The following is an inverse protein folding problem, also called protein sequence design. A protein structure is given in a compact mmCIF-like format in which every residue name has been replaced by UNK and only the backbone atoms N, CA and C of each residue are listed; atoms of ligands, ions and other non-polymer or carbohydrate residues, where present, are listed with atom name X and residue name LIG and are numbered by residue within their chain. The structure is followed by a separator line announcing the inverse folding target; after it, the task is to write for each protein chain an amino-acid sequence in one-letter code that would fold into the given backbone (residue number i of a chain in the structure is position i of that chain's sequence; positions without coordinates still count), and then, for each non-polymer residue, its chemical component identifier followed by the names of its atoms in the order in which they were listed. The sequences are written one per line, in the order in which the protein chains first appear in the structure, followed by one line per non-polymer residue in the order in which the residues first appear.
data_IF_815887928442
#
_entry.id   IF_815887928442
#
_cell.length_a   1.000
_cell.length_b   1.000
_cell.length_c   1.000
_cell.angle_alpha   90.00
_cell.angle_beta   90.00
_cell.angle_gamma   90.00
#
_symmetry.space_group_name_H-M   'P 1'
#
loop_
_entity.id
_entity.type
_entity.pdbx_description
1 polymer ?
#
# COMPACT_ATOMS: atom_id res chain seq x y z
N UNK A 1 7.27 9.48 15.63
CA UNK A 1 7.28 10.18 14.34
C UNK A 1 6.21 9.55 13.92
N UNK A 2 5.12 10.50 12.93
CA UNK A 2 3.78 9.87 12.19
C UNK A 2 3.77 10.13 10.98
N UNK A 3 2.69 9.20 10.08
CA UNK A 3 2.28 9.26 9.11
C UNK A 3 1.61 9.83 8.52
N UNK A 4 0.73 10.81 7.35
CA UNK A 4 -0.17 11.34 6.95
C UNK A 4 -0.55 10.63 5.86
N UNK A 5 -1.60 9.65 5.49
CA UNK A 5 -2.15 9.18 4.45
C UNK A 5 -3.36 10.42 3.90
N UNK A 6 -4.09 10.96 2.08
CA UNK A 6 -4.29 11.13 1.93
C UNK A 6 -5.28 10.34 1.17
N UNK A 7 -6.51 10.25 1.03
CA UNK A 7 -7.54 8.96 0.47
C UNK A 7 -7.91 9.67 -0.57
N UNK A 8 -7.50 9.96 -1.99
CA UNK A 8 -8.51 10.90 -3.21
C UNK A 8 -8.89 10.00 -3.74
N UNK A 9 -10.23 9.93 -4.06
CA UNK A 9 -11.04 9.33 -4.17
C UNK A 9 -11.23 9.39 -6.07
N UNK A 10 -10.78 9.83 -6.74
CA UNK A 10 -10.93 10.33 -8.39
C UNK A 10 -9.96 9.15 -8.79
N UNK A 11 -11.22 8.51 -10.02
CA UNK A 11 -10.24 8.07 -11.44
C UNK A 11 -11.37 8.35 -12.26
N UNK A 12 -10.36 8.73 -13.39
CA UNK A 12 -11.23 8.90 -14.73
C UNK A 12 -11.86 7.80 -15.00
N UNK A 13 -11.39 6.31 -14.62
CA UNK A 13 -11.98 5.12 -15.68
C UNK A 13 -11.95 4.19 -14.05
N UNK A 14 -12.77 3.72 -13.31
CA UNK A 14 -11.79 2.38 -12.80
C UNK A 14 -11.76 1.37 -13.53
N UNK A 15 -10.91 0.74 -13.17
CA UNK A 15 -10.15 -0.95 -13.03
C UNK A 15 -11.61 -1.82 -12.76
N UNK A 16 -11.33 -3.03 -13.64
CA UNK A 16 -12.37 -4.22 -13.60
C UNK A 16 -12.12 -4.61 -12.06
N UNK A 17 -11.16 -4.59 -11.78
CA UNK A 17 -10.52 -5.64 -10.22
C UNK A 17 -10.51 -4.44 -9.19
N UNK A 18 -10.47 -3.37 -9.15
CA UNK A 18 -10.21 -2.53 -8.09
C UNK A 18 -11.11 -2.52 -7.27
N UNK A 19 -11.40 -2.72 -5.61
CA UNK A 19 -11.97 -2.65 -4.73
C UNK A 19 -12.03 -1.17 -3.84
N UNK A 20 -10.64 -0.54 -4.30
CA UNK A 20 -10.67 0.19 -3.33
C UNK A 20 -11.58 1.63 -3.78
N UNK A 21 -12.34 2.41 -2.68
CA UNK A 21 -13.29 3.33 -2.88
C UNK A 21 -12.83 4.78 -3.61
N UNK A 22 -13.80 4.30 -4.71
CA UNK A 22 -13.08 5.05 -5.54
C UNK A 22 -14.52 5.82 -6.37
N UNK A 23 -14.53 6.96 -7.24
CA UNK A 23 -15.58 7.88 -7.84
C UNK A 23 -14.87 8.15 -9.17
N UNK A 24 -15.86 8.31 -10.20
CA UNK A 24 -15.63 9.36 -11.67
C UNK A 24 -16.25 10.32 -11.35
N UNK A 25 -16.83 10.82 -10.50
CA UNK A 25 -17.92 11.84 -10.33
C UNK A 25 -16.81 13.22 -9.87
N UNK A 26 -15.84 13.91 -11.00
CA UNK A 26 -14.64 14.90 -10.78
C UNK A 26 -15.59 16.35 -10.38
N UNK A 27 -16.46 16.24 -10.22
CA UNK A 27 -17.68 17.55 -10.64
C UNK A 27 -17.56 18.17 -8.55
N UNK A 28 -17.35 16.94 -8.07
CA UNK A 28 -17.07 17.08 -6.60
C UNK A 28 -15.37 17.65 -5.98
N UNK A 29 -14.47 16.92 -7.07
CA UNK A 29 -13.65 17.77 -6.63
C UNK A 29 -13.15 19.02 -5.86
N UNK A 30 -13.24 19.94 -5.88
CA UNK A 30 -13.39 20.99 -5.37
C UNK A 30 -14.21 21.31 -3.34
N UNK A 31 -15.19 20.37 -4.00
CA UNK A 31 -15.96 20.41 -2.50
C UNK A 31 -15.23 19.02 -1.53
N UNK A 32 -14.97 18.42 -2.07
CA UNK A 32 -13.92 17.36 -1.79
C UNK A 32 -12.55 17.81 -1.00
N UNK A 33 -11.77 18.80 -2.06
CA UNK A 33 -10.69 18.82 -1.36
C UNK A 33 -10.83 20.04 -0.25
N UNK A 34 -11.54 20.96 -0.40
CA UNK A 34 -12.19 21.92 0.80
C UNK A 34 -12.59 21.05 2.18
N UNK A 35 -13.30 19.84 2.55
CA UNK A 35 -13.59 18.87 3.21
C UNK A 35 -12.40 18.47 3.59
N UNK A 36 -11.17 18.32 2.80
CA UNK A 36 -9.87 17.36 3.34
C UNK A 36 -9.33 18.03 4.27
N UNK A 37 -8.82 19.15 3.31
CA UNK A 37 -8.59 20.69 4.42
C UNK A 37 -8.93 21.00 5.81
N UNK A 38 -10.07 20.77 5.78
CA UNK A 38 -10.91 21.18 6.89
C UNK A 38 -10.67 19.85 8.29
N UNK A 39 -10.57 18.60 7.48
CA UNK A 39 -9.90 16.91 8.63
C UNK A 39 -9.07 17.56 9.06
N UNK A 40 -7.79 17.70 7.89
CA UNK A 40 -6.61 17.91 8.77
C UNK A 40 -6.95 18.97 9.63
N UNK A 41 -7.30 20.31 9.75
CA UNK A 41 -7.78 20.90 10.72
C UNK A 41 -7.93 20.67 12.21
N UNK A 42 -9.47 19.69 12.02
CA UNK A 42 -10.04 19.24 12.91
C UNK A 42 -9.81 18.01 13.63
N UNK A 43 -8.76 17.53 13.06
CA UNK A 43 -7.95 16.58 13.39
C UNK A 43 -6.39 16.37 13.87
N UNK A 44 -5.96 17.76 13.51
CA UNK A 44 -4.74 18.34 14.19
C UNK A 44 -3.84 17.65 15.44
N UNK A 45 -4.77 17.38 16.64
CA UNK A 45 -4.57 16.85 18.59
C UNK A 45 -4.43 15.44 17.92
N UNK A 46 -4.98 14.53 16.98
CA UNK A 46 -4.93 13.02 16.82
C UNK A 46 -3.79 12.45 17.12
N UNK A 47 -2.53 13.02 16.37
CA UNK A 47 -1.38 12.79 16.29
C UNK A 47 -0.39 12.91 17.41
N UNK A 48 -0.89 13.61 18.54
CA UNK A 48 -0.43 14.31 19.80
C UNK A 48 0.65 14.93 19.72
N UNK A 49 1.24 15.92 18.29
CA UNK A 49 1.83 16.82 17.89
C UNK A 49 3.26 15.99 17.60
N UNK A 50 3.12 14.42 17.42
CA UNK A 50 4.13 14.14 16.60
C UNK A 50 4.79 14.54 15.17
N UNK A 51 6.29 14.59 15.01
CA UNK A 51 6.70 15.13 13.67
C UNK A 51 5.99 14.82 12.76
N UNK A 52 5.99 14.52 11.38
CA UNK A 52 5.16 13.60 10.52
C UNK A 52 6.54 13.83 9.32
N UNK A 53 6.75 12.14 9.16
CA UNK A 53 7.77 11.69 8.66
C UNK A 53 6.99 11.05 7.18
N UNK A 54 6.26 11.13 7.12
CA UNK A 54 5.79 10.26 5.71
C UNK A 54 4.28 11.09 5.64
N UNK A 55 4.32 11.40 4.06
CA UNK A 55 2.83 12.26 3.81
C UNK A 55 2.66 11.15 2.25
N UNK A 56 1.33 10.55 2.51
CA UNK A 56 1.02 9.75 1.25
C UNK A 56 -0.20 9.74 0.84
N UNK A 57 -0.05 10.49 -0.62
CA UNK A 57 -1.46 10.55 -1.74
C UNK A 57 -1.47 9.23 -2.22
N UNK A 58 -2.30 8.59 -2.24
CA UNK A 58 -3.14 7.25 -2.75
C UNK A 58 -4.58 7.18 -2.29
N UNK A 59 -4.80 6.44 -3.14
CA UNK A 59 -6.53 5.35 -3.12
C UNK A 59 -7.02 5.31 -4.84
N UNK A 60 -7.90 6.51 -5.01
CA UNK A 60 -7.82 6.27 -6.65
C UNK A 60 -7.27 6.87 -7.40
N UNK A 61 -7.17 7.68 -7.82
CA UNK A 61 -6.10 8.35 -8.84
C UNK A 61 -5.28 9.58 -7.97
N UNK A 62 -4.41 9.90 -7.30
CA UNK A 62 -4.16 11.03 -6.57
C UNK A 62 -3.78 11.91 -8.12
N UNK A 63 -2.97 11.34 -9.09
CA UNK A 63 -2.67 12.15 -10.36
C UNK A 63 -3.53 12.97 -11.32
N UNK A 64 -4.92 12.94 -10.80
CA UNK A 64 -5.73 13.61 -11.06
C UNK A 64 -5.86 15.04 -10.50
N UNK A 65 -5.02 15.36 -9.54
CA UNK A 65 -5.24 16.31 -8.94
C UNK A 65 -4.62 17.65 -9.48
N UNK A 66 -5.23 18.64 -9.76
CA UNK A 66 -4.58 19.85 -10.47
C UNK A 66 -3.55 20.58 -9.48
N UNK A 67 -2.79 21.55 -10.15
CA UNK A 67 -1.94 22.89 -9.46
C UNK A 67 -2.69 23.14 -8.28
N UNK A 68 -3.60 23.42 -8.32
CA UNK A 68 -4.29 24.57 -7.44
C UNK A 68 -4.85 23.45 -6.17
N UNK A 69 -5.73 22.26 -6.44
CA UNK A 69 -5.34 21.33 -5.33
C UNK A 69 -4.57 20.87 -4.34
N UNK A 70 -2.96 20.76 -4.99
CA UNK A 70 -2.10 20.12 -4.23
C UNK A 70 -1.49 21.76 -3.73
N UNK A 71 -1.70 22.75 -3.48
CA UNK A 71 -1.64 24.46 -3.46
C UNK A 71 -2.08 24.47 -2.07
N UNK A 72 -3.61 23.84 -1.85
CA UNK A 72 -4.51 23.84 -1.20
C UNK A 72 -3.85 23.16 0.08
N UNK A 73 -3.90 21.29 -0.48
CA UNK A 73 -3.55 20.62 0.33
C UNK A 73 -2.16 20.52 1.57
N UNK A 74 -1.28 21.23 0.40
CA UNK A 74 0.20 21.34 1.18
C UNK A 74 0.24 22.70 1.83
N UNK A 75 -0.50 23.77 1.25
CA UNK A 75 -0.15 24.71 2.69
C UNK A 75 -0.65 24.38 3.85
N UNK A 76 -1.98 23.47 3.70
CA UNK A 76 -2.84 23.44 4.84
C UNK A 76 -2.19 22.22 5.64
N UNK A 77 -1.15 21.28 5.36
CA UNK A 77 -0.68 20.40 6.23
C UNK A 77 0.53 21.60 6.76
N UNK A 78 1.47 22.15 5.95
CA UNK A 78 2.58 22.65 6.69
C UNK A 78 2.71 23.68 7.10
N UNK A 79 0.87 24.14 7.29
CA UNK A 79 0.52 25.10 8.45
C UNK A 79 0.04 24.73 10.00
N UNK A 80 -0.33 23.08 9.57
CA UNK A 80 -1.04 22.35 11.10
C UNK A 80 -0.26 21.43 11.37
N UNK A 81 0.85 20.97 10.50
CA UNK A 81 1.70 19.66 11.07
C UNK A 81 3.06 20.08 10.95
N UNK A 82 3.81 19.60 11.52
CA UNK A 82 5.19 19.66 12.22
C UNK A 82 6.27 18.50 10.82
N UNK A 83 5.83 19.11 9.52
CA UNK A 83 6.83 17.62 8.96
C UNK A 83 8.74 18.08 9.06
N UNK A 84 8.54 17.24 8.85
CA UNK A 84 10.16 16.94 8.82
C UNK A 84 11.21 17.52 7.70
N UNK A 85 12.11 17.94 7.33
CA UNK A 85 12.77 18.47 6.48
C UNK A 85 13.10 17.22 5.11
N UNK A 86 13.05 15.95 5.41
CA UNK A 86 13.54 14.67 5.02
C UNK A 86 12.27 14.11 4.87
N UNK A 87 11.38 14.66 5.09
CA UNK A 87 9.40 13.69 5.13
C UNK A 87 9.35 12.89 3.93
N UNK A 88 9.46 11.91 3.69
CA UNK A 88 9.03 11.16 2.19
C UNK A 88 7.69 11.33 2.15
N UNK A 89 7.46 11.98 0.15
CA UNK A 89 6.23 12.80 -0.07
C UNK A 89 5.77 11.91 -1.52
N UNK A 90 4.63 11.05 -1.39
CA UNK A 90 4.89 9.86 -2.18
C UNK A 90 3.51 10.46 -2.58
N UNK A 91 3.86 10.50 -4.15
CA UNK A 91 2.07 10.72 -5.05
C UNK A 91 1.97 9.19 -5.84
N UNK A 92 0.66 8.61 -5.54
CA UNK A 92 -0.12 7.48 -6.69
C UNK A 92 -0.11 7.94 -7.87
N UNK A 93 0.44 7.37 -9.19
CA UNK A 93 0.03 8.10 -10.30
C UNK A 93 -0.06 6.93 -11.09
N UNK A 94 -1.17 6.82 -12.24
CA UNK A 94 -1.10 6.40 -13.60
C UNK A 94 -0.24 6.73 -14.46
N UNK A 95 0.28 5.93 -15.21
CA UNK A 95 1.29 6.28 -16.16
C UNK A 95 0.87 7.43 -17.21
N UNK A 96 -0.55 7.39 -17.38
CA UNK A 96 -0.89 7.83 -18.97
C UNK A 96 -1.10 9.56 -17.83
N UNK A 97 -1.12 9.99 -17.04
CA UNK A 97 -1.35 11.10 -16.30
C UNK A 97 -0.04 12.10 -16.32
N UNK A 98 0.87 10.78 -16.32
CA UNK A 98 2.29 11.50 -16.08
C UNK A 98 3.17 12.00 -17.70
N UNK A 99 2.77 12.71 -17.75
CA UNK A 99 2.89 13.92 -18.92
C UNK A 99 4.06 14.75 -18.61
N UNK A 100 4.88 15.14 -19.61
CA UNK A 100 6.44 16.14 -19.40
C UNK A 100 6.08 17.37 -18.43
N UNK A 101 4.82 18.21 -18.90
CA UNK A 101 4.18 19.48 -18.17
C UNK A 101 3.29 18.57 -16.70
N UNK A 102 2.49 17.85 -17.08
CA UNK A 102 2.46 17.01 -15.31
C UNK A 102 3.50 17.07 -14.34
N UNK A 103 4.52 16.36 -14.89
CA UNK A 103 5.69 16.21 -14.30
C UNK A 103 6.72 17.52 -13.46
N UNK A 104 6.58 18.14 -14.83
CA UNK A 104 7.00 19.95 -14.46
C UNK A 104 6.39 19.87 -13.29
N UNK A 105 5.15 19.99 -13.30
CA UNK A 105 4.25 20.89 -12.18
C UNK A 105 4.64 19.95 -10.62
N UNK A 106 4.58 18.66 -10.93
CA UNK A 106 4.81 18.08 -9.57
C UNK A 106 5.83 18.47 -9.14
N UNK A 107 7.41 18.84 -10.11
CA UNK A 107 8.83 18.72 -9.24
C UNK A 107 8.18 20.49 -8.57
N UNK A 108 7.36 21.48 -8.41
CA UNK A 108 7.20 22.84 -7.98
C UNK A 108 6.51 21.97 -6.88
N UNK A 109 6.38 21.24 -6.50
CA UNK A 109 5.83 20.47 -4.84
C UNK A 109 6.82 19.69 -4.33
N UNK A 110 6.29 19.78 -3.24
CA UNK A 110 7.55 18.76 -2.20
C UNK A 110 7.68 17.29 -2.66
N UNK A 111 6.51 16.39 -3.89
CA UNK A 111 6.97 15.54 -3.60
C UNK A 111 8.40 14.55 -4.26
N UNK A 112 8.76 13.55 -3.06
CA UNK A 112 10.43 13.05 -3.49
C UNK A 112 9.78 11.09 -4.00
N UNK A 113 8.79 10.61 -3.96
CA UNK A 113 8.42 9.79 -4.21
C UNK A 113 7.45 9.34 -5.51
N UNK A 114 7.28 8.79 -6.11
CA UNK A 114 6.31 8.32 -7.06
C UNK A 114 5.64 6.98 -7.03
N UNK A 115 4.87 6.31 -7.05
CA UNK A 115 4.32 5.10 -6.59
C UNK A 115 3.17 4.84 -8.46
N UNK A 116 3.89 3.71 -8.89
CA UNK A 116 3.51 4.04 -10.89
C UNK A 116 2.69 2.90 -10.86
N UNK A 117 1.34 3.10 -10.89
CA UNK A 117 0.32 1.70 -11.10
C UNK A 117 0.69 1.32 -12.71
N UNK A 118 1.47 0.39 -12.92
CA UNK A 118 2.02 -0.19 -14.34
C UNK A 118 0.96 -1.45 -14.27
N UNK A 119 0.97 -2.01 -13.81
CA UNK A 119 0.25 -3.87 -13.23
C UNK A 119 0.84 -4.70 -14.20
N UNK A 120 1.34 -4.67 -16.08
CA UNK A 120 1.47 -5.13 -16.08
C UNK A 120 2.03 -4.62 -17.46
N UNK A 121 3.09 -5.42 -18.49
CA UNK A 121 3.69 -5.01 -19.81
C UNK A 121 2.98 -5.32 -20.71
N UNK A 122 1.66 -6.42 -20.49
CA UNK A 122 1.31 -7.08 -22.02
C UNK A 122 -0.59 -6.64 -21.75
N UNK A 123 -0.42 -5.53 -23.58
CA UNK A 123 -1.21 -4.89 -23.79
C UNK A 123 -2.63 -5.08 -23.37
N UNK A 124 -2.59 -6.84 -24.26
CA UNK A 124 -4.27 -7.50 -24.32
C UNK A 124 -4.27 -7.39 -22.63
N UNK A 125 -4.09 -7.78 -21.57
CA UNK A 125 -4.04 -7.18 -20.38
C UNK A 125 -4.32 -6.58 -19.41
N UNK A 126 -3.79 -5.05 -20.04
CA UNK A 126 -4.03 -3.96 -19.53
C UNK A 126 -5.64 -3.73 -19.94
N UNK A 127 -5.73 -3.92 -21.20
CA UNK A 127 -7.16 -3.12 -21.48
C UNK A 127 -8.21 -4.20 -21.18
N UNK A 128 -8.21 -5.95 -20.96
CA UNK A 128 -9.11 -6.33 -20.25
C UNK A 128 -9.00 -5.81 -19.02
N UNK A 129 -7.93 -5.38 -18.19
CA UNK A 129 -8.35 -4.82 -17.02
C UNK A 129 -8.96 -3.61 -17.24
N UNK A 130 -9.11 -2.95 -17.92
CA UNK A 130 -9.78 -1.16 -18.68
C UNK A 130 -8.54 -0.69 -18.17
N UNK A 131 -7.09 -0.67 -18.22
CA UNK A 131 -6.31 0.12 -18.31
C UNK A 131 -6.33 1.13 -18.88
N UNK A 132 -5.91 2.52 -18.80
CA UNK A 132 -5.64 3.37 -19.63
C UNK A 132 -4.71 3.54 -20.71
N UNK A 133 -3.83 2.75 -20.22
CA UNK A 133 -2.38 3.14 -20.72
C UNK A 133 -1.78 1.99 -21.42
N UNK A 134 -0.71 1.84 -22.11
CA UNK A 134 0.06 1.14 -22.57
C UNK A 134 0.95 0.69 -22.29
N UNK A 135 1.93 -0.52 -22.35
CA UNK A 135 3.37 -1.20 -22.33
C UNK A 135 4.21 0.20 -22.33
N UNK A 136 4.05 0.87 -23.77
CA UNK A 136 4.79 1.62 -24.21
C UNK A 136 4.57 3.09 -23.40
N UNK A 137 3.94 3.15 -23.08
CA UNK A 137 2.74 4.78 -22.16
C UNK A 137 3.48 4.35 -20.83
N UNK A 138 3.75 3.54 -20.20
CA UNK A 138 4.21 3.11 -18.95
C UNK A 138 5.64 3.16 -19.01
N UNK A 139 6.66 2.77 -19.76
CA UNK A 139 7.78 2.99 -19.87
C UNK A 139 8.42 4.15 -20.27
N UNK A 140 7.64 5.12 -20.99
CA UNK A 140 8.22 6.25 -21.61
C UNK A 140 7.74 7.29 -20.14
N UNK A 141 6.24 7.19 -19.67
CA UNK A 141 5.84 7.57 -18.19
C UNK A 141 7.17 7.48 -16.97
N UNK A 142 7.74 6.12 -17.37
CA UNK A 142 8.56 6.05 -16.33
C UNK A 142 10.16 7.10 -16.70
N UNK A 143 10.68 6.82 -17.47
CA UNK A 143 12.13 7.73 -18.32
C UNK A 143 11.66 9.18 -17.72
N UNK A 144 9.72 9.61 -18.27
CA UNK A 144 9.74 11.19 -17.77
C UNK A 144 10.51 11.72 -16.33
N UNK A 145 9.88 10.58 -15.24
CA UNK A 145 9.93 10.67 -14.34
C UNK A 145 11.26 10.86 -13.56
N UNK A 146 11.98 9.89 -14.04
CA UNK A 146 13.75 9.80 -14.42
C UNK A 146 14.43 11.24 -14.84
N UNK A 147 14.12 11.76 -16.28
CA UNK A 147 14.44 12.75 -17.11
C UNK A 147 14.24 14.18 -15.49
N UNK A 148 13.19 14.01 -15.09
CA UNK A 148 12.54 15.04 -14.45
C UNK A 148 13.18 15.32 -12.82
N UNK A 149 14.53 14.13 -12.74
CA UNK A 149 14.63 14.13 -11.62
C UNK A 149 14.39 14.06 -10.43
N UNK A 150 13.27 12.54 -10.69
CA UNK A 150 12.50 11.66 -9.44
C UNK A 150 13.76 10.78 -9.08
N UNK A 151 14.23 10.67 -7.97
CA UNK A 151 15.37 9.16 -7.45
C UNK A 151 14.80 7.89 -6.96
N UNK A 152 13.65 8.39 -6.65
CA UNK A 152 13.03 7.30 -5.65
C UNK A 152 11.26 7.10 -6.53
N UNK A 153 11.54 6.05 -7.54
CA UNK A 153 10.11 5.23 -8.20
C UNK A 153 9.93 4.38 -7.88
N UNK A 154 8.40 3.81 -7.49
CA UNK A 154 7.90 2.82 -7.03
C UNK A 154 7.23 2.53 -8.69
N UNK A 155 7.17 0.76 -9.22
CA UNK A 155 6.28 0.58 -10.18
C UNK A 155 5.68 -0.51 -9.16
N UNK A 156 4.19 -0.45 -10.13
CA UNK A 156 3.20 -1.73 -9.20
C UNK A 156 3.05 -2.35 -10.09
N UNK A 157 3.11 -3.90 -9.95
CA UNK A 157 2.85 -4.98 -10.94
C UNK A 157 1.95 -5.40 -9.92
N UNK A 158 1.39 -6.41 -10.89
CA UNK A 158 0.31 -7.57 -10.65
C UNK A 158 0.89 -8.96 -11.52
N UNK A 159 0.38 -9.72 -10.52
CA UNK A 159 0.42 -11.51 -11.18
C UNK A 159 -0.34 -11.81 -10.81
N UNK A 160 -0.91 -13.12 -11.25
CA UNK A 160 -1.91 -14.10 -11.42
C UNK A 160 -3.47 -13.25 -12.05
N UNK A 161 -2.86 -13.25 -13.04
CA UNK A 161 -3.66 -12.04 -14.37
C UNK A 161 -4.48 -13.36 -15.07
N UNK A 162 -5.41 -13.19 -15.34
CA UNK A 162 -6.50 -13.70 -16.33
C UNK A 162 -5.87 -14.24 -18.02
N UNK A 163 -5.23 -15.34 -17.36
CA UNK A 163 -4.82 -16.43 -18.94
C UNK A 163 -3.19 -15.53 -18.69
N UNK A 164 -2.64 -15.13 -17.58
CA UNK A 164 -1.32 -15.37 -17.02
C UNK A 164 -0.70 -16.55 -17.16
N UNK A 165 0.64 -16.91 -17.98
CA UNK A 165 1.25 -17.27 -17.71
C UNK A 165 2.69 -17.19 -17.68
N UNK A 166 4.16 -18.72 -16.87
CA UNK A 166 5.12 -17.94 -16.37
C UNK A 166 6.12 -17.71 -17.36
N UNK A 167 5.48 -17.44 -19.08
CA UNK A 167 6.40 -17.24 -19.75
C UNK A 167 6.33 -15.92 -20.10
N UNK A 168 4.92 -15.02 -20.04
CA UNK A 168 4.85 -13.77 -19.51
C UNK A 168 4.73 -13.19 -18.78
N UNK A 169 4.89 -13.65 -17.49
CA UNK A 169 5.06 -13.25 -16.16
C UNK A 169 6.79 -12.95 -16.51
N UNK A 170 7.55 -13.61 -17.01
CA UNK A 170 9.01 -13.41 -16.28
C UNK A 170 9.36 -12.48 -17.82
N UNK A 171 8.41 -12.17 -18.87
CA UNK A 171 8.74 -11.51 -19.39
C UNK A 171 8.75 -9.80 -19.06
N UNK A 172 7.54 -9.67 -18.49
CA UNK A 172 7.08 -8.44 -17.63
C UNK A 172 8.06 -8.16 -16.16
N UNK A 173 8.52 -9.35 -15.93
CA UNK A 173 9.97 -8.70 -14.63
C UNK A 173 11.11 -8.53 -15.26
N UNK A 174 11.50 -8.89 -16.67
CA UNK A 174 12.68 -8.79 -17.44
C UNK A 174 12.37 -7.22 -17.83
N UNK A 175 10.94 -6.69 -17.99
CA UNK A 175 10.80 -5.47 -18.65
C UNK A 175 10.82 -4.39 -17.50
N UNK A 176 10.53 -4.62 -16.48
CA UNK A 176 10.23 -4.28 -14.85
C UNK A 176 11.97 -3.80 -14.45
N UNK A 177 12.59 -4.84 -14.63
CA UNK A 177 13.91 -4.77 -14.22
C UNK A 177 15.05 -3.77 -15.06
N UNK A 178 14.59 -3.77 -16.59
CA UNK A 178 15.09 -3.21 -17.21
C UNK A 178 14.98 -1.37 -17.33
N UNK A 179 14.09 -1.10 -16.28
CA UNK A 179 13.65 0.56 -16.12
C UNK A 179 14.57 0.21 -14.97
N UNK A 180 14.97 -0.60 -14.19
CA UNK A 180 16.10 -0.46 -12.89
C UNK A 180 15.38 0.76 -11.85
N UNK A 181 14.04 0.57 -11.49
CA UNK A 181 12.99 0.98 -10.45
C UNK A 181 13.54 1.30 -9.10
N UNK A 182 13.88 2.17 -8.25
CA UNK A 182 14.00 1.95 -6.62
C UNK A 182 13.10 0.78 -6.01
N UNK A 183 12.19 0.68 -6.28
CA UNK A 183 11.30 0.21 -5.46
C UNK A 183 10.15 -0.96 -6.50
N UNK A 184 9.62 -1.77 -6.16
CA UNK A 184 8.76 -2.79 -6.58
C UNK A 184 7.61 -3.05 -5.81
N UNK A 185 6.23 -2.67 -6.18
CA UNK A 185 5.45 -3.64 -5.56
C UNK A 185 5.11 -4.50 -6.12
N UNK A 186 4.80 -5.89 -5.73
CA UNK A 186 3.77 -6.58 -7.03
C UNK A 186 2.99 -7.42 -6.34
N UNK A 187 1.51 -7.25 -6.60
CA UNK A 187 0.62 -8.26 -5.71
C UNK A 187 -0.31 -9.27 -6.74
N UNK A 188 -0.64 -10.33 -5.76
CA UNK A 188 -1.40 -11.15 -6.49
C UNK A 188 -2.37 -10.99 -6.78
N UNK A 189 -3.04 -11.01 -7.90
CA UNK A 189 -4.81 -10.51 -7.86
C UNK A 189 -5.83 -11.14 -7.61
N UNK A 190 -6.09 -10.76 -6.67
CA UNK A 190 -7.62 -11.13 -5.39
C UNK A 190 -9.09 -10.87 -6.42
N UNK A 191 -9.90 -11.67 -6.00
CA UNK A 191 -11.28 -11.16 -6.88
C UNK A 191 -11.95 -11.46 -6.19
N UNK A 192 -11.82 -10.27 -5.73
CA UNK A 192 -12.98 -9.26 -4.27
C UNK A 192 -14.14 -9.37 -4.77
N UNK A 193 -15.24 -9.97 -4.06
CA UNK A 193 -16.59 -9.61 -4.49
C UNK A 193 -17.55 -8.37 -4.61
N UNK A 194 -17.91 -7.99 -5.53
CA UNK A 194 -18.57 -6.49 -5.65
C UNK A 194 -17.56 -6.16 -7.20
N UNK A 195 -16.46 -6.63 -7.31
CA UNK A 195 -15.75 -6.41 -8.32
C UNK A 195 -16.70 -6.53 -9.40
N UNK A 196 -15.94 -6.15 -11.02
CA UNK A 196 -16.19 -6.72 -11.82
C UNK A 196 -15.78 -7.54 -12.41
N UNK A 197 -14.64 -7.82 -12.06
CA UNK A 197 -13.68 -8.93 -12.56
C UNK A 197 -14.54 -10.53 -11.56
N UNK A 198 -14.64 -10.13 -10.21
CA UNK A 198 -15.30 -11.20 -9.48
C UNK A 198 -16.64 -11.55 -10.23
N UNK A 199 -17.60 -10.72 -10.55
CA UNK A 199 -18.74 -11.18 -11.85
C UNK A 199 -18.40 -11.71 -12.71
N UNK A 200 -17.39 -11.45 -13.38
CA UNK A 200 -16.65 -12.14 -14.97
C UNK A 200 -16.21 -13.54 -14.41
N UNK A 201 -15.68 -13.73 -13.45
CA UNK A 201 -15.33 -15.49 -13.00
C UNK A 201 -16.36 -16.29 -12.25
N UNK A 202 -17.72 -15.53 -11.67
CA UNK A 202 -18.61 -15.78 -11.50
C UNK A 202 -19.54 -16.54 -12.95
N UNK A 203 -20.08 -15.87 -14.03
CA UNK A 203 -20.35 -16.33 -15.21
C UNK A 203 -19.09 -17.12 -15.83
N UNK A 204 -18.09 -17.89 -15.11
CA UNK A 204 -17.26 -18.62 -15.97
C UNK A 204 -16.62 -17.83 -17.34
N UNK A 205 -16.38 -16.54 -17.44
CA UNK A 205 -16.10 -15.87 -18.50
C UNK A 205 -14.61 -15.24 -18.43
N UNK A 206 -14.16 -15.31 -17.29
CA UNK A 206 -12.63 -15.66 -16.82
C UNK A 206 -12.18 -16.10 -15.78
N UNK A 207 -10.84 -17.16 -16.00
CA UNK A 207 -10.71 -18.47 -15.05
C UNK A 207 -9.76 -17.36 -14.32
N UNK A 208 -9.45 -18.01 -13.11
CA UNK A 208 -8.27 -17.44 -11.89
C UNK A 208 -7.25 -18.50 -12.21
N UNK A 209 -5.87 -17.97 -11.68
CA UNK A 209 -4.52 -18.90 -11.93
C UNK A 209 -5.06 -19.71 -10.97
N UNK A 210 -4.47 -21.29 -11.23
CA UNK A 210 -4.56 -21.82 -10.10
C UNK A 210 -2.92 -21.93 -8.99
N UNK A 211 -3.51 -22.78 -7.99
CA UNK A 211 -2.57 -22.37 -7.11
C UNK A 211 -1.44 -22.50 -7.36
N UNK A 212 -1.01 -24.04 -8.21
CA UNK A 212 0.35 -24.07 -8.75
C UNK A 212 0.92 -23.27 -9.56
N UNK A 213 0.33 -22.53 -10.18
CA UNK A 213 0.99 -21.40 -11.09
C UNK A 213 1.04 -20.20 -10.18
N UNK A 214 0.21 -19.61 -9.37
CA UNK A 214 -0.10 -18.79 -8.64
C UNK A 214 1.77 -18.72 -7.53
N UNK A 215 1.73 -19.90 -7.03
CA UNK A 215 3.03 -20.41 -6.24
C UNK A 215 4.50 -20.19 -7.11
N UNK A 216 4.50 -20.80 -8.99
CA UNK A 216 5.33 -20.92 -9.55
C UNK A 216 5.06 -19.04 -10.54
N UNK A 217 4.37 -18.20 -10.12
CA UNK A 217 4.91 -16.56 -10.08
C UNK A 217 5.27 -16.16 -9.17
N UNK A 218 4.73 -16.30 -8.25
CA UNK A 218 5.23 -15.77 -7.25
C UNK A 218 7.21 -16.30 -6.26
N UNK A 219 7.20 -17.51 -6.39
CA UNK A 219 8.67 -17.92 -6.71
C UNK A 219 9.58 -17.33 -7.54
N UNK A 220 8.87 -17.04 -8.73
CA UNK A 220 9.86 -16.05 -10.09
C UNK A 220 10.02 -14.90 -9.35
N UNK A 221 8.94 -14.42 -9.19
CA UNK A 221 9.13 -12.85 -8.43
C UNK A 221 10.25 -12.92 -7.34
N UNK A 222 10.55 -13.41 -6.29
CA UNK A 222 11.27 -13.42 -5.54
C UNK A 222 12.54 -13.70 -5.72
N UNK A 223 12.99 -14.91 -6.88
CA UNK A 223 13.87 -15.22 -7.21
C UNK A 223 14.73 -14.23 -7.85
N UNK A 224 13.95 -13.63 -9.50
CA UNK A 224 14.13 -12.55 -9.87
C UNK A 224 14.90 -11.61 -9.34
N UNK A 225 14.07 -11.27 -8.86
CA UNK A 225 14.25 -9.90 -8.05
C UNK A 225 15.27 -9.73 -6.70
N UNK A 226 15.45 -10.82 -6.07
CA UNK A 226 16.50 -10.93 -5.48
C UNK A 226 17.97 -11.37 -5.78
N UNK A 227 17.82 -11.62 -6.95
CA UNK A 227 19.15 -11.64 -7.90
C UNK A 227 19.90 -10.63 -8.90
N UNK A 228 18.43 -9.55 -9.01
CA UNK A 228 18.73 -8.46 -9.39
C UNK A 228 19.32 -7.52 -8.62
N UNK A 229 19.80 -8.08 -6.98
CA UNK A 229 20.26 -7.03 -6.55
C UNK A 229 19.03 -6.27 -5.36
N UNK A 230 17.70 -6.85 -5.53
CA UNK A 230 16.31 -6.02 -4.88
C UNK A 230 16.34 -7.05 -3.13
N UNK A 231 15.81 -6.27 -1.96
CA UNK A 231 15.26 -6.74 -1.18
C UNK A 231 13.85 -7.03 -1.37
N UNK A 232 13.48 -8.09 -0.65
CA UNK A 232 12.31 -8.62 -0.30
C UNK A 232 12.14 -8.09 1.31
N UNK A 233 11.74 -7.15 1.17
CA UNK A 233 11.48 -6.66 2.66
C UNK A 233 10.19 -6.84 3.23
N UNK A 234 8.97 -6.96 2.72
CA UNK A 234 7.83 -7.31 3.10
C UNK A 234 7.18 -8.43 1.98
N UNK A 235 6.03 -8.94 2.03
CA UNK A 235 5.40 -9.88 1.37
C UNK A 235 5.09 -9.45 0.21
N UNK A 236 4.86 -8.18 -0.25
CA UNK A 236 4.37 -7.51 -1.63
C UNK A 236 5.30 -6.81 -1.86
N UNK A 237 6.44 -6.16 -1.30
CA UNK A 237 7.07 -5.21 -1.42
C UNK A 237 8.73 -5.23 -2.08
N UNK A 238 9.30 -5.36 -3.18
CA UNK A 238 10.72 -5.25 -3.09
C UNK A 238 11.55 -4.12 -3.17
N UNK A 239 12.98 -3.80 -3.28
CA UNK A 239 13.49 -2.32 -3.56
C UNK A 239 14.86 -2.02 -3.39
N UNK A 240 15.74 -1.62 -3.77
CA UNK A 240 16.64 -1.39 -4.02
C UNK A 240 17.09 -0.92 -1.94
N UNK A 241 18.41 -1.48 -1.75
CA UNK A 241 19.17 -1.06 -0.75
C UNK A 241 18.71 0.66 -0.02
N UNK A 242 18.25 0.63 1.10
CA UNK A 242 17.05 2.14 1.10
C UNK A 242 16.69 2.62 0.76
N UNK A 243 16.38 2.18 0.12
CA UNK A 243 14.80 2.59 -0.87
C UNK A 243 13.41 1.88 -0.15
N UNK A 244 13.29 1.33 0.53
CA UNK A 244 12.10 0.69 1.54
C UNK A 244 11.34 2.32 1.65
N UNK A 245 9.93 1.89 0.99
CA UNK A 245 8.55 2.86 1.50
C UNK A 245 8.88 3.14 2.90
N UNK A 246 8.87 3.83 3.08
CA UNK A 246 8.55 4.46 4.93
C UNK A 246 7.47 4.57 5.12
N UNK A 247 6.36 5.02 4.40
CA UNK A 247 5.15 5.55 4.66
C UNK A 247 4.35 3.52 4.74
N UNK A 248 4.70 2.98 3.72
CA UNK A 248 4.36 1.30 3.83
C UNK A 248 4.91 0.39 5.29
N UNK A 249 6.34 0.75 5.24
CA UNK A 249 6.95 0.21 6.57
C UNK A 249 6.51 1.12 7.49
N UNK A 250 5.82 2.05 7.60
CA UNK A 250 5.51 2.05 9.22
C UNK A 250 3.70 1.73 9.79
N UNK A 251 3.28 0.94 8.35
CA UNK A 251 1.92 -0.02 9.06
C UNK A 251 3.10 -1.41 9.45
N UNK A 252 3.54 -1.73 9.31
CA UNK A 252 4.34 -2.74 9.84
C UNK A 252 4.82 -2.77 11.27
N UNK A 253 5.37 -1.26 11.85
CA UNK A 253 6.16 -0.77 13.14
C UNK A 253 5.41 -0.30 13.94
N UNK A 254 3.86 -0.41 14.12
CA UNK A 254 3.47 0.12 15.00
C UNK A 254 3.21 1.47 14.86
N UNK A 255 3.80 2.42 13.99
CA UNK A 255 4.02 4.11 13.84
C UNK A 255 2.46 4.66 13.45
N UNK A 256 2.11 5.52 14.65
CA UNK A 256 1.01 6.26 14.29
C UNK A 256 0.69 7.14 13.18
N UNK A 257 -0.66 6.78 12.27
CA UNK A 257 -0.65 7.50 11.16
C UNK A 257 -2.28 7.98 11.26
N UNK A 258 -1.70 9.02 10.63
CA UNK A 258 -3.64 10.15 10.52
C UNK A 258 -4.53 9.41 8.81
N UNK A 259 -5.17 8.96 8.42
CA UNK A 259 -5.65 8.84 7.09
C UNK A 259 -6.97 9.94 7.11
N UNK A 260 -7.13 10.77 6.06
CA UNK A 260 -8.01 11.77 5.44
C UNK A 260 -8.59 11.60 4.58
N UNK A 261 -9.70 11.91 4.42
CA UNK A 261 -10.45 11.39 2.71
C UNK A 261 -11.83 10.26 2.93
N UNK A 262 -12.56 10.12 2.05
CA UNK A 262 -13.79 8.76 2.62
C UNK A 262 -12.73 7.26 2.21
N UNK A 263 -13.04 6.85 3.09
CA UNK A 263 -12.60 5.16 3.70
C UNK A 263 -11.24 5.57 3.91
N UNK A 264 -10.63 6.24 4.63
CA UNK A 264 -9.17 6.33 5.08
C UNK A 264 -9.16 5.84 6.50
N UNK A 265 -8.25 4.74 6.47
CA UNK A 265 -7.83 4.57 8.00
C UNK A 265 -7.09 5.34 8.97
N UNK A 266 -7.06 5.30 10.15
CA UNK A 266 -5.94 5.95 10.85
C UNK A 266 -5.59 5.16 12.12
N UNK A 267 -4.81 5.12 12.73
CA UNK A 267 -4.06 4.32 13.94
C UNK A 267 -2.89 5.24 14.70
N UNK A 268 -3.58 5.13 16.31
CA UNK A 268 -2.80 6.19 17.15
C UNK A 268 -2.23 5.33 18.11
N UNK A 269 -2.35 3.80 18.05
CA UNK A 269 -1.43 2.96 18.97
C UNK A 269 -2.13 1.88 19.97
N UNK A 270 -3.69 2.89 20.04
CA UNK A 270 -4.61 1.96 21.13
C UNK A 270 -5.78 2.15 20.54
N UNK A 271 -6.35 2.50 19.48
CA UNK A 271 -7.23 2.82 18.75
C UNK A 271 -7.47 2.72 17.02
N UNK A 272 -8.38 2.15 16.13
CA UNK A 272 -8.09 2.65 14.74
C UNK A 272 -9.87 2.89 14.52
N UNK A 273 -9.19 3.66 13.45
CA UNK A 273 -10.42 4.79 12.96
C UNK A 273 -10.41 4.61 11.76
N UNK A 274 -11.60 4.40 10.79
CA UNK A 274 -12.04 4.60 9.27
C UNK A 274 -13.08 5.60 9.18
N UNK A 275 -12.81 6.50 7.94
CA UNK A 275 -13.75 7.15 7.57
C UNK A 275 -14.46 6.75 6.62
N UNK A 276 -15.71 7.18 6.45
CA UNK A 276 -17.07 6.71 6.10
C UNK A 276 -16.69 6.25 4.54
N UNK A 277 -17.41 5.58 3.86
CA UNK A 277 -17.00 4.96 2.67
C UNK A 277 -17.82 5.32 1.24
N UNK A 278 -18.23 7.11 1.80
CA UNK A 278 -19.12 7.22 1.04
C UNK A 278 -18.83 9.34 0.50
N UNK A 279 -18.38 9.62 -0.13
CA UNK A 279 -17.98 10.40 -0.51
C UNK A 279 -18.75 11.81 -0.40
N UNK A 280 -20.29 12.19 -0.81
CA UNK A 280 -21.48 12.51 0.03
C UNK A 280 -21.69 12.61 1.01
N UNK A 281 -21.46 11.41 2.00
CA UNK A 281 -21.45 11.90 3.54
C UNK A 281 -20.67 12.30 4.42
N UNK A 282 -18.71 11.73 3.65
CA UNK A 282 -17.71 12.46 3.78
C UNK A 282 -17.86 14.37 3.70
N UNK A 283 -18.28 14.42 2.70
CA UNK A 283 -18.25 15.96 2.28
C UNK A 283 -19.17 16.93 3.37
N UNK A 284 -20.81 16.58 3.49
CA UNK A 284 -21.42 16.58 4.16
C UNK A 284 -21.17 16.52 5.60
N UNK A 285 -20.59 15.49 5.72
CA UNK A 285 -20.40 15.33 7.57
C UNK A 285 -19.52 16.30 8.14
N UNK A 286 -18.21 16.69 7.51
CA UNK A 286 -16.94 17.58 7.56
C UNK A 286 -17.74 18.49 7.43
N UNK A 287 -18.60 19.61 6.16
CA UNK A 287 -19.00 20.51 6.37
C UNK A 287 -19.87 21.19 7.62
N UNK A 288 -20.75 20.08 8.37
CA UNK A 288 -21.33 20.44 9.29
C UNK A 288 -20.70 20.30 10.51
N UNK A 289 -19.25 20.17 10.44
CA UNK A 289 -18.52 19.58 12.01
C UNK A 289 -18.91 18.19 12.57
N UNK A 290 -19.45 17.30 11.51
CA UNK A 290 -19.56 16.16 12.79
C UNK A 290 -18.53 15.14 12.36
N UNK A 291 -18.41 14.25 12.85
CA UNK A 291 -17.67 12.84 12.96
C UNK A 291 -18.08 12.06 11.30
N UNK A 292 -16.98 12.06 10.78
CA UNK A 292 -17.41 11.22 9.30
C UNK A 292 -16.28 9.68 9.54
N UNK A 293 -15.79 8.92 11.25
CA UNK A 293 -15.49 7.86 11.32
C UNK A 293 -16.42 7.05 11.74
N UNK A 294 -15.85 5.95 12.02
CA UNK A 294 -15.93 4.89 13.24
C UNK A 294 -14.75 4.58 13.98
N UNK A 295 -14.41 4.70 15.02
CA UNK A 295 -13.37 4.07 16.28
C UNK A 295 -13.64 3.15 16.64
N UNK A 296 -12.39 1.77 16.51
CA UNK A 296 -12.20 0.74 17.59
C UNK A 296 -11.25 1.11 18.18
N UNK A 297 -11.83 0.75 19.89
CA UNK A 297 -10.64 0.80 20.69
C UNK A 297 -9.88 -0.66 20.93
N UNK A 298 -8.79 -0.90 20.92
CA UNK A 298 -7.72 -1.92 21.01
C UNK A 298 -7.41 -2.79 22.22
N UNK A 299 -7.83 -3.90 22.23
CA UNK A 299 -7.58 -4.67 23.67
C UNK A 299 -6.32 -5.12 23.44
N UNK A 300 -6.04 -5.76 24.59
CA UNK A 300 -4.51 -6.57 24.29
C UNK A 300 -4.51 -7.42 23.86
N UNK A 301 -5.54 -8.38 23.15
CA UNK A 301 -5.40 -9.28 22.67
C UNK A 301 -5.55 -9.24 21.17
N UNK A 302 -6.54 -7.95 20.62
CA UNK A 302 -6.20 -7.35 20.05
C UNK A 302 -4.99 -6.92 19.02
N UNK A 303 -4.25 -6.28 20.08
CA UNK A 303 -3.43 -5.42 20.03
C UNK A 303 -1.71 -6.67 19.74
N UNK A 304 -2.24 -7.62 20.45
CA UNK A 304 -1.14 -8.89 20.25
C UNK A 304 -1.30 -9.64 18.67
N UNK A 305 -2.66 -9.76 18.29
CA UNK A 305 -2.56 -10.12 16.81
C UNK A 305 -2.56 -8.92 16.03
N UNK A 306 -2.29 -7.57 16.02
CA UNK A 306 -1.99 -7.01 14.87
C UNK A 306 -0.37 -7.03 14.92
N UNK A 307 0.61 -7.26 15.85
CA UNK A 307 1.40 -7.25 16.66
C UNK A 307 2.45 -9.05 15.81
N UNK A 308 1.26 -9.75 15.65
CA UNK A 308 2.14 -10.61 14.83
C UNK A 308 1.76 -10.87 13.33
N UNK A 309 0.82 -10.31 12.85
CA UNK A 309 0.48 -9.99 11.36
C UNK A 309 1.29 -9.21 11.28
N UNK A 310 1.64 -7.60 11.77
CA UNK A 310 2.56 -6.57 11.12
C UNK A 310 3.96 -6.82 10.99
N UNK A 311 4.75 -7.65 12.25
CA UNK A 311 5.75 -8.38 12.50
C UNK A 311 6.57 -9.48 11.33
N UNK A 312 5.78 -10.35 11.58
CA UNK A 312 5.85 -11.78 10.69
C UNK A 312 6.05 -11.91 9.35
N UNK A 313 5.79 -10.64 8.70
CA UNK A 313 4.94 -10.73 7.18
C UNK A 313 6.42 -9.70 6.88
N UNK A 314 7.28 -9.34 7.70
CA UNK A 314 8.54 -8.36 7.27
C UNK A 314 9.75 -9.08 7.64
N UNK A 315 10.70 -8.41 6.65
CA UNK A 315 12.19 -9.33 6.90
C UNK A 315 12.76 -9.02 8.00
N UNK A 316 12.46 -8.46 8.80
CA UNK A 316 12.76 -7.79 9.67
C UNK A 316 12.19 -9.15 10.96
N UNK A 317 10.92 -9.44 10.74
CA UNK A 317 10.50 -10.35 11.42
C UNK A 317 9.74 -9.59 12.96
N UNK A 318 9.52 -10.90 14.10
CA UNK A 318 8.59 -10.45 15.33
C UNK A 318 9.88 -10.41 16.17
N UNK A 319 10.37 -9.60 16.79
CA UNK A 319 11.04 -9.40 18.16
C UNK A 319 10.92 -9.69 19.38
N UNK A 320 10.68 -11.25 19.93
CA UNK A 320 10.75 -11.90 20.81
C UNK A 320 10.94 -10.82 22.27
N UNK A 321 11.65 -10.45 22.84
CA UNK A 321 11.78 -9.44 23.84
C UNK A 321 10.91 -8.58 23.56
N UNK A 322 10.75 -7.79 22.46
CA UNK A 322 9.31 -6.51 22.55
C UNK A 322 8.46 -7.21 22.69
N UNK A 323 7.79 -8.58 22.35
CA UNK A 323 6.88 -9.14 22.41
C UNK A 323 6.11 -9.70 23.89
N UNK A 324 7.75 -10.10 24.51
CA UNK A 324 7.13 -10.32 26.37
C UNK A 324 7.09 -8.91 26.47
N UNK A 325 7.88 -7.77 26.59
CA UNK A 325 7.79 -6.73 27.34
C UNK A 325 6.55 -6.02 27.17
N UNK A 326 6.10 -5.93 25.84
CA UNK A 326 4.91 -5.04 25.98
C UNK A 326 3.26 -6.13 25.68
N UNK A 327 3.16 -7.24 25.68
CA UNK A 327 1.92 -8.45 26.30
C UNK A 327 2.16 -9.38 27.05
N UNK A 328 3.03 -9.44 27.67
CA UNK A 328 3.13 -9.84 28.90
C UNK A 328 3.76 -11.64 28.79
N UNK A 329 4.41 -12.44 29.89
CA UNK A 329 5.00 -13.45 29.92
C UNK A 329 3.61 -14.87 29.49
N UNK A 330 2.36 -14.41 29.90
CA UNK A 330 1.57 -15.68 29.26
C UNK A 330 1.05 -15.28 27.04
N UNK A 331 0.63 -14.23 27.07
CA UNK A 331 0.99 -13.96 25.60
C UNK A 331 2.40 -14.61 24.63
N UNK A 332 3.60 -13.92 25.33
CA UNK A 332 4.77 -14.86 25.06
C UNK A 332 5.07 -16.16 24.97
N UNK A 333 4.36 -17.07 25.94
CA UNK A 333 4.61 -18.49 26.01
C UNK A 333 3.56 -19.00 24.84
N UNK A 334 2.43 -18.49 24.71
CA UNK A 334 1.13 -18.62 23.57
C UNK A 334 2.29 -18.31 22.54
N UNK A 335 2.32 -17.49 22.28
CA UNK A 335 3.20 -17.65 20.66
C UNK A 335 4.22 -18.20 20.44
N UNK A 336 5.04 -18.59 21.84
CA UNK A 336 5.80 -19.66 21.31
C UNK A 336 5.55 -21.11 20.71
N UNK A 337 4.13 -21.45 22.28
CA UNK A 337 3.74 -22.87 21.65
C UNK A 337 2.94 -22.52 20.07
N UNK A 338 2.71 -21.79 19.51
CA UNK A 338 1.88 -21.84 18.51
C UNK A 338 2.63 -21.71 16.91
N UNK A 339 3.95 -21.38 17.56
CA UNK A 339 4.99 -20.86 16.38
C UNK A 339 6.17 -22.43 16.39
N UNK A 340 5.68 -22.99 17.57
CA UNK A 340 6.68 -24.44 17.70
C UNK A 340 6.45 -25.31 16.64
N UNK A 341 5.33 -25.70 15.97
CA UNK A 341 5.23 -26.62 14.81
C UNK A 341 5.65 -26.09 13.43
N UNK A 342 5.83 -24.77 13.56
CA UNK A 342 6.35 -23.91 12.19
C UNK A 342 7.74 -23.94 12.06
N UNK A 343 8.09 -24.02 13.30
CA UNK A 343 9.65 -24.48 13.62
C UNK A 343 10.17 -25.61 13.60
N UNK A 344 9.34 -26.59 13.74
CA UNK A 344 9.89 -27.96 13.36
C UNK A 344 9.58 -27.91 12.01
N UNK A 345 9.00 -27.32 10.97
CA UNK A 345 8.13 -28.19 9.56
C UNK A 345 9.19 -26.94 9.00
N UNK A 346 10.10 -26.09 10.11
CA UNK A 346 11.32 -24.64 9.46
C UNK A 346 10.12 -23.48 7.96
N UNK A 347 9.07 -23.42 8.37
CA UNK A 347 8.62 -22.57 7.83
C UNK A 347 8.87 -21.05 8.75
N UNK A 348 9.06 -21.66 9.90
CA UNK A 348 9.42 -20.40 10.73
C UNK A 348 10.68 -20.99 11.13
N UNK A 349 11.64 -19.45 11.66
CA UNK A 349 12.91 -19.53 12.62
C UNK A 349 13.09 -18.73 13.18
N UNK A 350 14.24 -19.01 14.46
CA UNK A 350 14.33 -17.83 15.38
C UNK A 350 16.07 -17.84 15.54
N UNK A 351 15.88 -16.12 14.72
CA UNK A 351 17.38 -15.86 14.69
C UNK A 351 17.51 -14.09 15.54
N UNK A 352 18.57 -14.55 16.21
CA UNK A 352 18.83 -12.98 17.24
C UNK A 352 17.83 -12.92 18.09
N UNK A 353 17.16 -13.76 18.80
CA UNK A 353 16.19 -13.68 19.69
C UNK A 353 14.90 -13.10 18.71
N UNK A 354 14.43 -13.45 16.89
CA UNK A 354 13.45 -12.61 16.13
C UNK A 354 13.14 -13.67 15.24
N UNK A 355 11.73 -13.94 15.65
CA UNK A 355 11.27 -14.73 14.86
C UNK A 355 10.56 -14.69 13.84
N UNK A 356 10.81 -15.10 12.35
CA UNK A 356 11.29 -15.28 10.84
C UNK A 356 10.29 -15.87 10.07
N UNK A 357 9.58 -15.26 8.97
CA UNK A 357 8.81 -16.62 7.90
C UNK A 357 11.02 -16.91 7.27
N UNK A 358 10.76 -18.08 6.83
CA UNK A 358 11.80 -18.51 6.19
C UNK A 358 11.56 -18.87 4.61
N UNK A 359 12.14 -18.51 3.73
CA UNK A 359 12.05 -18.97 2.52
C UNK A 359 10.63 -19.91 1.88
N UNK A 360 10.34 -20.76 2.88
CA UNK A 360 9.38 -21.39 2.75
C UNK A 360 8.40 -21.38 3.06
N UNK A 361 8.16 -20.65 4.78
CA UNK A 361 7.42 -20.08 4.81
C UNK A 361 6.74 -18.76 4.29
N UNK A 362 7.43 -18.19 3.26
CA UNK A 362 6.78 -16.89 2.89
C UNK A 362 5.58 -17.57 2.21
N UNK A 363 5.05 -18.57 1.34
CA UNK A 363 4.15 -18.72 0.36
C UNK A 363 3.21 -19.84 1.38
N UNK A 364 3.11 -19.77 2.25
CA UNK A 364 2.12 -19.94 3.72
C UNK A 364 2.03 -18.95 4.87
N UNK A 365 2.19 -17.68 4.50
CA UNK A 365 2.21 -16.68 5.14
C UNK A 365 1.37 -16.61 6.35
N UNK A 366 -0.52 -16.41 5.52
CA UNK A 366 -1.55 -16.35 5.82
C UNK A 366 -1.63 -17.06 6.80
N UNK A 367 -1.79 -18.44 6.66
CA UNK A 367 -1.83 -19.54 7.27
C UNK A 367 -0.88 -19.86 8.70
N UNK A 368 0.45 -19.41 8.27
CA UNK A 368 1.20 -19.42 9.68
C UNK A 368 0.80 -18.07 10.53
N UNK A 369 -0.01 -17.11 9.93
CA UNK A 369 -0.09 -15.82 11.20
C UNK A 369 -1.48 -16.21 11.58
N UNK A 370 -2.20 -16.74 11.15
CA UNK A 370 -3.50 -17.16 11.49
C UNK A 370 -3.52 -18.18 12.35
N UNK A 371 -2.69 -18.92 12.47
CA UNK A 371 -2.05 -20.43 13.85
C UNK A 371 -1.89 -19.66 15.01
N UNK A 372 -0.75 -18.27 14.70
CA UNK A 372 -0.66 -17.81 15.58
C UNK A 372 -1.50 -16.80 16.23
N UNK A 373 -2.57 -16.37 15.81
CA UNK A 373 -3.78 -14.74 16.45
C UNK A 373 -3.87 -15.88 17.97
N UNK A 374 -4.37 -14.87 18.44
CA UNK A 374 -4.90 -15.17 19.59
C UNK A 374 -6.72 -15.45 19.68
N UNK A 375 -7.28 -16.68 19.85
CA UNK A 375 -8.73 -16.89 19.40
C UNK A 375 -9.07 -17.02 20.75
N UNK A 376 -10.16 -16.49 21.45
CA UNK A 376 -11.03 -17.12 22.59
C UNK A 376 -11.84 -18.19 22.72
#
# INVERSE_FOLDING_TARGET
MAGIYLHIPFCKKRCIYCDFFSTTRSEQKTAYIRALCRELTDREAYLEGEYIETIYLGGGTPSQLAKEDFEAIFSHIYKVYKVIPDAEITLEANPDDLTPEYISMLRTFPFNRISMGIQTFQDSTLKLLQRRHTAEQAIRAFQNCCTAGFRNISIDLMYGLPGETLASWKEDLKQALALHPEHISAYHLIYEEGTTLWQLREQHKLEEADEDLSVSLFGTLIDSLTAAGYEHYEISNFCLPGFHSRHNSSYWTEKKYLGCGPSAHSYNGTSRQWNVASLNEYIRGISNGNPTFEVEELDLYTRYNDFVITHIRTQWGMPLPKLRKQYGEELYKYCLRMATPHLQQGTLEIKNDTLKLTRKGIFISDGIMSDMLWVE
#
